data_IF_673894480801
#
_entry.id   IF_673894480801
#
_cell.length_a   1.000
_cell.length_b   1.000
_cell.length_c   1.000
_cell.angle_alpha   90.00
_cell.angle_beta   90.00
_cell.angle_gamma   90.00
#
_symmetry.space_group_name_H-M   'P 1'
#
loop_
_entity.id
_entity.type
_entity.pdbx_description
1 polymer ?
#
# COMPACT_ATOMS: atom_id res chain seq x y z
N UNK A 1 20.66 -6.60 -23.87
CA UNK A 1 21.37 -5.69 -22.59
C UNK A 1 21.00 -5.32 -21.53
N UNK A 2 21.65 -5.56 -20.32
CA UNK A 2 21.10 -5.33 -18.85
C UNK A 2 21.66 -3.66 -18.61
N UNK A 3 19.98 -3.35 -18.39
CA UNK A 3 20.13 -1.58 -18.15
C UNK A 3 21.32 -1.32 -17.28
N UNK A 4 21.62 -0.63 -17.51
CA UNK A 4 23.00 -0.39 -15.88
C UNK A 4 22.08 0.46 -15.15
N UNK A 5 22.70 0.45 -13.59
CA UNK A 5 21.87 0.93 -12.85
C UNK A 5 22.22 2.42 -13.09
N UNK A 6 21.34 3.51 -13.05
CA UNK A 6 21.48 4.90 -12.87
C UNK A 6 22.28 5.27 -11.38
N UNK A 7 23.85 5.44 -11.41
CA UNK A 7 23.64 6.24 -10.28
C UNK A 7 23.65 7.31 -9.95
N UNK A 8 23.59 7.70 -8.64
CA UNK A 8 23.68 9.06 -8.14
C UNK A 8 22.37 9.88 -8.31
N UNK A 9 20.68 9.31 -8.01
CA UNK A 9 19.97 10.28 -7.45
C UNK A 9 20.60 10.65 -6.00
N UNK A 10 20.18 11.92 -5.60
CA UNK A 10 20.82 11.96 -3.96
C UNK A 10 19.43 11.10 -3.19
N UNK A 11 19.93 10.50 -2.23
CA UNK A 11 18.59 10.23 -1.02
C UNK A 11 17.39 11.08 -1.18
N UNK A 12 16.53 10.59 -1.36
CA UNK A 12 15.26 11.24 -0.67
C UNK A 12 14.74 12.09 0.46
N UNK A 13 15.47 12.73 0.77
CA UNK A 13 14.85 13.25 2.21
C UNK A 13 13.66 13.61 2.33
N UNK A 14 12.84 12.91 2.89
CA UNK A 14 11.57 13.23 3.43
C UNK A 14 11.23 14.06 4.14
N UNK A 15 9.78 14.34 4.04
CA UNK A 15 9.15 15.42 4.74
C UNK A 15 8.39 14.70 5.80
N UNK A 16 8.67 15.09 7.14
CA UNK A 16 7.86 14.56 8.45
C UNK A 16 6.37 15.31 7.76
N UNK A 17 5.18 14.09 8.18
CA UNK A 17 4.47 14.24 8.08
C UNK A 17 3.81 13.66 9.64
N UNK A 18 2.28 14.22 9.72
CA UNK A 18 2.22 13.89 11.25
C UNK A 18 0.77 13.11 11.04
N UNK A 19 1.19 12.10 11.22
CA UNK A 19 0.16 10.57 11.11
C UNK A 19 -0.56 10.50 11.91
N UNK A 20 -0.31 11.31 13.92
CA UNK A 20 -1.27 11.15 14.66
C UNK A 20 -0.37 9.84 15.73
N UNK A 21 0.73 9.47 15.21
CA UNK A 21 1.25 8.24 15.81
C UNK A 21 1.05 7.15 15.10
N UNK A 22 0.54 7.26 13.85
CA UNK A 22 0.48 5.88 13.13
C UNK A 22 1.87 5.65 11.96
N UNK A 23 2.53 4.40 12.52
CA UNK A 23 3.85 4.27 11.94
C UNK A 23 4.02 3.34 10.56
N UNK A 24 3.25 4.63 9.74
CA UNK A 24 3.13 3.84 8.18
C UNK A 24 4.97 3.77 7.37
N UNK A 25 5.79 3.58 8.16
CA UNK A 25 7.23 3.02 7.80
C UNK A 25 7.38 1.77 7.95
N UNK A 26 6.56 1.21 8.94
CA UNK A 26 6.75 -0.65 9.28
C UNK A 26 5.90 -1.11 8.76
N UNK A 27 5.29 -0.51 7.30
CA UNK A 27 4.74 -1.08 6.54
C UNK A 27 5.47 -1.88 5.27
N UNK A 28 5.10 -2.52 4.57
CA UNK A 28 6.44 -3.36 3.84
C UNK A 28 5.80 -2.65 2.49
N UNK A 29 7.14 -2.71 1.77
CA UNK A 29 6.87 -1.42 0.23
C UNK A 29 5.62 -2.37 -0.49
N UNK A 30 5.69 -3.27 -0.50
CA UNK A 30 4.82 -4.31 -0.87
C UNK A 30 3.58 -3.67 -0.44
N UNK A 31 3.14 -3.23 0.45
CA UNK A 31 1.63 -2.83 1.04
C UNK A 31 1.64 -1.23 0.67
N UNK A 32 2.53 -0.45 1.09
CA UNK A 32 3.15 0.91 0.12
C UNK A 32 2.59 0.89 -1.11
N UNK A 33 2.75 0.22 -2.18
CA UNK A 33 2.78 0.03 -3.32
C UNK A 33 1.14 -0.12 -3.51
N UNK A 34 0.49 -0.96 -2.68
CA UNK A 34 -0.77 -1.65 -3.06
C UNK A 34 -1.70 -0.30 -2.62
N UNK A 35 -1.73 0.45 -1.52
CA UNK A 35 -1.91 1.77 -1.10
C UNK A 35 -2.14 2.65 -2.49
N UNK A 36 -1.01 2.92 -2.87
CA UNK A 36 -0.42 3.51 -4.39
C UNK A 36 -1.92 3.32 -5.65
N UNK A 37 -1.84 2.31 -5.54
CA UNK A 37 -2.68 1.57 -6.57
C UNK A 37 -4.20 1.75 -6.57
N UNK A 38 -4.60 1.81 -5.02
CA UNK A 38 -5.84 1.29 -4.84
C UNK A 38 -6.53 2.78 -4.83
N UNK A 39 -5.66 4.09 -4.22
CA UNK A 39 -6.17 5.09 -4.47
C UNK A 39 -5.85 5.76 -5.51
N UNK A 40 -4.94 5.67 -6.13
CA UNK A 40 -5.24 5.71 -7.73
C UNK A 40 -3.53 6.59 -7.91
N UNK A 41 -2.87 7.10 -6.60
CA UNK A 41 -2.14 8.34 -6.46
C UNK A 41 -0.77 8.53 -7.42
N UNK A 42 -0.65 7.22 -8.19
CA UNK A 42 0.26 7.36 -9.12
C UNK A 42 -0.57 8.20 -10.56
N UNK A 43 -1.51 8.56 -10.70
CA UNK A 43 -2.44 9.17 -12.26
C UNK A 43 -1.01 11.09 -11.62
N UNK A 44 -0.90 11.37 -10.56
CA UNK A 44 -0.51 12.70 -10.11
C UNK A 44 0.83 12.96 -9.41
N UNK A 45 1.95 12.08 -10.12
CA UNK A 45 2.77 11.65 -9.67
C UNK A 45 4.10 11.20 -10.31
N UNK A 46 4.78 10.92 -10.68
CA UNK A 46 5.95 10.18 -11.12
C UNK A 46 6.28 9.11 -10.76
N UNK A 47 5.93 7.83 -11.44
CA UNK A 47 6.39 6.62 -10.93
C UNK A 47 7.74 6.80 -9.19
N UNK A 48 7.14 6.62 -8.38
CA UNK A 48 7.96 6.97 -6.81
C UNK A 48 9.18 5.82 -7.50
N UNK A 49 10.44 6.40 -7.55
CA UNK A 49 11.81 4.88 -7.60
C UNK A 49 11.80 4.69 -5.64
N UNK A 50 12.06 5.61 -4.93
CA UNK A 50 12.57 5.27 -3.64
C UNK A 50 11.26 4.90 -2.36
N UNK A 51 11.51 4.10 -1.49
CA UNK A 51 10.47 4.19 -0.66
C UNK A 51 10.40 4.71 0.15
N UNK A 52 10.73 5.96 0.34
CA UNK A 52 11.42 7.66 1.11
C UNK A 52 9.89 8.18 0.21
N UNK A 53 9.89 8.31 -0.50
CA UNK A 53 9.14 9.17 -1.75
C UNK A 53 7.61 8.64 -1.78
N UNK A 54 7.68 7.25 -1.58
CA UNK A 54 6.43 6.50 -1.86
C UNK A 54 5.98 6.76 -0.49
N UNK A 55 6.66 6.30 0.53
CA UNK A 55 5.68 6.61 1.97
C UNK A 55 5.47 7.95 2.37
N UNK A 56 5.96 9.06 1.98
CA UNK A 56 5.36 10.46 2.01
C UNK A 56 4.22 10.63 1.46
N UNK A 57 4.29 10.53 0.03
CA UNK A 57 3.03 10.14 -0.65
C UNK A 57 1.98 9.33 0.22
N UNK A 58 1.97 8.30 0.41
CA UNK A 58 1.00 7.57 1.19
C UNK A 58 0.73 8.66 2.51
N UNK A 59 1.61 8.99 3.31
CA UNK A 59 1.17 9.97 4.58
C UNK A 59 0.39 10.88 4.58
N UNK A 60 0.83 11.47 3.09
CA UNK A 60 0.56 13.28 2.58
C UNK A 60 -1.39 12.70 2.02
N UNK A 61 -1.56 11.46 1.50
CA UNK A 61 -2.81 11.40 1.58
C UNK A 61 -3.63 11.05 2.03
N UNK A 62 -2.70 9.74 3.23
CA UNK A 62 -3.27 9.57 4.40
C UNK A 62 -3.82 10.29 5.67
N UNK A 63 -3.26 11.29 5.97
CA UNK A 63 -3.43 12.82 6.03
C UNK A 63 -4.97 13.95 5.89
N UNK A 64 -4.33 14.14 4.14
CA UNK A 64 -5.19 15.22 4.05
C UNK A 64 -6.29 14.97 2.91
N UNK A 65 -6.01 13.78 2.69
CA UNK A 65 -7.40 13.48 1.64
C UNK A 65 -8.20 12.67 1.92
N UNK A 66 -7.37 11.12 2.91
CA UNK A 66 -8.60 10.44 3.58
C UNK A 66 -9.70 10.66 4.23
N UNK A 67 -10.81 10.97 3.45
CA UNK A 67 -12.15 10.85 4.16
C UNK A 67 -12.34 9.58 4.26
N UNK A 68 -12.76 9.50 5.82
CA UNK A 68 -13.37 7.88 6.41
C UNK A 68 -14.45 8.75 7.12
N UNK A 69 -15.77 7.58 7.02
CA UNK A 69 -17.18 7.69 7.99
C UNK A 69 -17.02 6.36 9.12
N UNK A 70 -16.46 7.44 10.32
CA UNK A 70 -15.96 6.61 11.55
C UNK A 70 -17.02 5.58 11.34
N UNK A 71 -18.56 5.59 11.09
CA UNK A 71 -19.41 4.19 11.61
C UNK A 71 -19.09 3.52 10.44
N UNK A 72 -19.57 3.72 9.09
CA UNK A 72 -19.29 2.57 8.04
C UNK A 72 -17.30 1.87 8.23
N UNK A 73 -16.81 2.70 8.51
CA UNK A 73 -15.10 2.06 9.04
C UNK A 73 -15.46 0.41 10.21
N UNK A 74 -16.24 1.53 11.37
CA UNK A 74 -16.80 0.12 12.50
C UNK A 74 -17.43 -0.84 11.69
N UNK A 75 -18.45 -0.54 11.06
CA UNK A 75 -19.40 -1.79 10.00
C UNK A 75 -18.70 -2.58 9.23
N UNK A 76 -17.99 -2.04 9.08
CA UNK A 76 -16.71 -2.79 7.82
C UNK A 76 -15.87 -3.77 8.69
N UNK A 77 -15.47 -3.33 9.17
CA UNK A 77 -14.54 -3.64 10.12
C UNK A 77 -15.34 -5.13 11.37
N UNK A 78 -15.91 -4.90 11.72
CA UNK A 78 -16.46 -5.55 12.69
C UNK A 78 -17.52 -7.14 11.49
N UNK A 79 -17.66 -6.62 10.32
CA UNK A 79 -17.93 -7.46 9.31
C UNK A 79 -17.15 -8.42 8.71
N UNK A 80 -15.70 -7.79 8.29
CA UNK A 80 -14.24 -8.45 8.14
C UNK A 80 -14.21 -9.50 9.12
N UNK A 81 -14.25 -9.10 10.52
CA UNK A 81 -13.96 -9.82 11.89
C UNK A 81 -15.20 -10.77 12.49
N UNK A 82 -16.36 -11.04 11.17
CA UNK A 82 -17.55 -11.93 11.83
C UNK A 82 -17.45 -13.19 10.41
N UNK A 83 -16.97 -12.80 9.35
CA UNK A 83 -16.70 -14.16 8.47
C UNK A 83 -15.74 -14.77 8.52
N UNK A 84 -15.24 -15.64 9.09
CA UNK A 84 -14.15 -16.93 9.23
C UNK A 84 -14.13 -17.19 7.60
N UNK A 85 -15.36 -17.36 7.13
CA UNK A 85 -15.21 -17.89 5.31
C UNK A 85 -14.46 -17.37 4.63
N UNK A 86 -14.59 -15.47 4.62
CA UNK A 86 -14.40 -14.47 3.53
C UNK A 86 -12.76 -14.85 3.39
N UNK A 87 -11.79 -14.57 4.30
CA UNK A 87 -10.25 -15.46 4.73
C UNK A 87 -9.92 -16.54 3.71
N UNK A 88 -10.48 -18.25 4.24
CA UNK A 88 -10.57 -19.21 3.79
C UNK A 88 -10.27 -18.97 2.00
N UNK A 89 -11.78 -18.20 1.75
CA UNK A 89 -11.88 -18.24 -0.15
C UNK A 89 -10.53 -17.14 -0.84
N UNK A 90 -9.87 -16.57 -0.22
CA UNK A 90 -9.08 -15.77 -0.72
C UNK A 90 -7.61 -16.36 -0.56
N UNK A 91 -7.76 -17.63 0.01
CA UNK A 91 -6.28 -18.45 0.84
C UNK A 91 -6.26 -19.26 -0.44
N UNK A 92 -7.48 -19.66 -0.87
CA UNK A 92 -8.08 -20.99 -1.89
C UNK A 92 -7.65 -20.77 -3.16
N UNK A 93 -7.71 -19.35 -3.52
CA UNK A 93 -7.68 -18.84 -4.86
C UNK A 93 -6.18 -18.49 -5.07
N UNK A 94 -5.45 -18.10 -4.33
CA UNK A 94 -3.60 -18.01 -4.25
C UNK A 94 -3.16 -19.41 -4.70
N UNK A 95 -3.65 -20.64 -3.63
CA UNK A 95 -3.46 -21.83 -4.29
C UNK A 95 -3.57 -22.30 -5.65
N UNK A 96 -4.79 -22.00 -6.10
CA UNK A 96 -5.06 -22.49 -7.29
C UNK A 96 -3.89 -21.58 -8.86
N UNK A 97 -3.79 -20.91 -8.71
CA UNK A 97 -2.40 -19.87 -9.30
C UNK A 97 -1.64 -20.76 -9.13
N UNK A 98 -1.12 -21.16 -8.26
CA UNK A 98 0.09 -21.54 -8.13
C UNK A 98 0.29 -23.00 -8.28
N UNK A 99 -0.72 -23.52 -8.56
CA UNK A 99 -0.67 -25.11 -8.96
C UNK A 99 -0.90 -25.56 -10.73
N UNK A 100 -1.47 -24.04 -11.43
CA UNK A 100 -1.54 -24.20 -12.44
C UNK A 100 -0.55 -23.66 -13.43
N UNK A 101 0.70 -23.44 -12.91
CA UNK A 101 1.59 -23.34 -13.24
C UNK A 101 2.76 -23.71 -13.07
N UNK A 102 2.07 -25.01 -12.76
CA UNK A 102 3.27 -26.14 -12.30
C UNK A 102 2.89 -27.32 -13.09
N UNK A 103 1.67 -27.08 -13.72
CA UNK A 103 0.91 -28.22 -14.63
C UNK A 103 1.66 -28.08 -16.05
#
# INVERSE_FOLDING_TARGET
RPRQPRADDPPYQRKAINTQGIKLHKLSYGTLRRYQYYFGLHKNRPFCRQQEELLETVEDHFVNELQVNPIDLIYRFLRTKKDPDQQQEQYSLRRERLRSQRA
#
